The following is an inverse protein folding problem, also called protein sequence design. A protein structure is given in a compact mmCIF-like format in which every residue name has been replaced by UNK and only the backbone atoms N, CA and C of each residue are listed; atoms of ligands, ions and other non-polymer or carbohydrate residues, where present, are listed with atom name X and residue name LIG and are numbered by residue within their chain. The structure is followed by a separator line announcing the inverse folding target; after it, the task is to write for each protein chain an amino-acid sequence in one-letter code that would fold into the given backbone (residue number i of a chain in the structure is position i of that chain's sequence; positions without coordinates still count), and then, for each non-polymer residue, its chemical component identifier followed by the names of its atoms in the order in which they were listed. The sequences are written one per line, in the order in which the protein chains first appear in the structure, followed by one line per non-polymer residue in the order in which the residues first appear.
data_IF_706251342633
#
_entry.id   IF_706251342633
#
_cell.length_a   1.000
_cell.length_b   1.000
_cell.length_c   1.000
_cell.angle_alpha   90.00
_cell.angle_beta   90.00
_cell.angle_gamma   90.00
#
_symmetry.space_group_name_H-M   'P 1'
#
loop_
_entity.id
_entity.type
_entity.pdbx_description
1 polymer ?
#
# COMPACT_ATOMS: atom_id res chain seq x y z
N UNK A 1 -10.84 16.74 6.47
CA UNK A 1 -9.51 16.31 6.15
C UNK A 1 -9.38 16.09 4.32
N UNK A 2 -10.33 14.94 3.38
CA UNK A 2 -10.22 14.59 2.42
C UNK A 2 -10.21 15.61 1.15
N UNK A 3 -10.73 16.90 1.26
CA UNK A 3 -10.35 17.98 0.44
C UNK A 3 -9.44 18.69 0.37
N UNK A 4 -8.69 18.91 1.47
CA UNK A 4 -7.27 19.74 1.89
C UNK A 4 -6.41 18.57 1.21
N UNK A 5 -6.54 17.38 1.42
CA UNK A 5 -5.25 16.23 0.56
C UNK A 5 -5.46 16.22 -0.70
N UNK A 6 -6.30 16.57 -1.39
CA UNK A 6 -6.64 16.67 -3.07
C UNK A 6 -6.47 18.02 -3.40
N UNK A 7 -6.28 18.81 -2.67
CA UNK A 7 -5.79 20.02 -2.94
C UNK A 7 -4.37 20.42 -2.77
N UNK A 8 -3.65 19.56 -1.66
CA UNK A 8 -2.20 19.53 -1.65
C UNK A 8 -1.93 18.85 -2.98
N UNK A 9 -2.06 17.53 -2.65
CA UNK A 9 -1.70 16.58 -4.47
C UNK A 9 -2.13 17.83 -5.45
N UNK A 10 -3.02 18.26 -5.64
CA UNK A 10 -3.00 19.11 -7.04
C UNK A 10 -2.34 20.57 -7.14
N UNK A 11 -1.73 21.12 -6.22
CA UNK A 11 -1.16 22.09 -6.06
C UNK A 11 0.76 21.86 -6.14
N UNK A 12 1.03 20.63 -5.74
CA UNK A 12 2.27 19.49 -5.55
C UNK A 12 2.40 19.06 -6.97
N UNK A 13 1.30 18.73 -7.40
CA UNK A 13 1.79 17.91 -8.63
C UNK A 13 0.95 18.49 -9.99
N UNK A 14 2.27 18.42 -11.39
CA UNK A 14 1.51 18.76 -12.31
C UNK A 14 0.32 17.75 -12.88
N UNK A 15 0.94 16.87 -12.96
CA UNK A 15 0.15 15.31 -13.73
C UNK A 15 0.02 14.20 -12.68
N UNK A 16 -1.15 13.49 -12.84
CA UNK A 16 -1.74 12.41 -11.92
C UNK A 16 -2.21 11.46 -12.55
N UNK A 17 -1.64 10.41 -13.18
CA UNK A 17 -1.67 9.24 -13.41
C UNK A 17 -2.22 7.83 -12.61
N UNK A 18 -3.47 7.51 -13.13
CA UNK A 18 -3.72 6.06 -12.09
C UNK A 18 -4.26 5.12 -13.03
N UNK A 19 -3.95 4.07 -13.48
CA UNK A 19 -3.67 3.34 -14.58
C UNK A 19 -4.33 1.89 -13.65
N UNK A 20 -5.16 0.84 -14.42
CA UNK A 20 -5.82 -0.27 -14.32
C UNK A 20 -6.27 -0.05 -12.61
N UNK A 21 -6.80 1.12 -12.30
CA UNK A 21 -8.12 0.73 -11.00
C UNK A 21 -9.04 0.43 -10.81
N UNK A 22 -9.94 -0.12 -12.55
CA UNK A 22 -10.83 -0.69 -12.46
C UNK A 22 -10.55 -2.41 -12.28
N UNK A 23 -10.65 -2.89 -11.72
CA UNK A 23 -10.40 -4.12 -11.13
C UNK A 23 -11.63 -4.75 -9.94
N UNK A 24 -12.39 -5.91 -10.93
CA UNK A 24 -13.57 -6.62 -10.36
C UNK A 24 -12.79 -7.42 -8.81
N UNK A 25 -13.55 -6.57 -7.43
CA UNK A 25 -13.19 -7.56 -6.37
C UNK A 25 -13.95 -8.50 -5.94
N UNK A 26 -14.19 -9.65 -5.74
CA UNK A 26 -15.51 -10.28 -4.90
C UNK A 26 -16.04 -9.99 -4.08
N UNK A 27 -17.39 -9.96 -3.94
CA UNK A 27 -18.06 -9.39 -2.95
C UNK A 27 -17.68 -10.08 -1.59
N UNK A 28 -17.63 -9.48 -0.84
CA UNK A 28 -17.27 -9.95 0.97
C UNK A 28 -15.54 -10.53 0.67
N UNK A 29 -14.73 -9.47 -0.07
CA UNK A 29 -13.24 -9.87 -0.12
C UNK A 29 -12.74 -8.80 1.01
N UNK A 30 -11.82 -9.38 1.82
CA UNK A 30 -11.16 -7.95 2.25
C UNK A 30 -9.56 -7.70 1.78
N UNK A 31 -9.31 -6.32 1.51
CA UNK A 31 -8.55 -5.60 0.41
C UNK A 31 -6.98 -5.49 1.61
N UNK A 32 -5.67 -5.87 1.08
CA UNK A 32 -4.70 -5.70 0.75
C UNK A 32 -3.58 -4.82 0.15
N UNK A 33 -3.60 -3.90 0.48
CA UNK A 33 -3.04 -3.15 -0.99
C UNK A 33 -0.70 -3.05 -0.77
N UNK A 34 -0.39 -3.81 -1.77
CA UNK A 34 0.89 -3.93 -1.39
C UNK A 34 1.66 -3.07 -1.99
N UNK A 35 1.41 -1.61 -1.87
CA UNK A 35 2.50 -0.49 -2.54
C UNK A 35 4.30 -0.57 -2.94
N UNK A 36 4.99 -0.44 -3.96
CA UNK A 36 6.25 0.01 -3.79
C UNK A 36 6.13 1.34 -2.69
N UNK A 37 7.27 1.26 -2.18
CA UNK A 37 7.86 2.54 -1.00
C UNK A 37 8.74 3.78 -1.92
N UNK A 38 8.12 4.87 -2.49
CA UNK A 38 9.63 5.45 -3.23
C UNK A 38 9.20 6.99 -2.30
N UNK A 39 7.86 7.36 -1.71
CA UNK A 39 8.15 8.38 -1.17
C UNK A 39 7.44 8.53 0.01
N UNK A 40 7.67 9.67 0.69
CA UNK A 40 6.68 10.38 2.23
C UNK A 40 4.98 10.71 1.29
N UNK A 41 5.14 10.75 0.16
CA UNK A 41 3.65 11.27 -0.49
C UNK A 41 2.92 10.14 -0.57
N UNK A 42 3.45 8.85 -0.81
CA UNK A 42 2.84 7.47 -1.57
C UNK A 42 1.40 7.08 -0.39
N UNK A 43 1.68 7.28 0.88
CA UNK A 43 0.56 7.55 1.30
C UNK A 43 -0.36 8.58 1.10
N UNK A 44 -0.61 9.40 0.53
CA UNK A 44 -1.73 10.45 0.34
C UNK A 44 -1.87 10.36 -1.32
N UNK A 45 -1.17 9.75 -1.95
CA UNK A 45 -1.50 9.75 -3.23
C UNK A 45 -2.22 8.05 -3.32
N UNK A 46 -2.03 7.20 -2.74
CA UNK A 46 -2.97 6.12 -2.39
C UNK A 46 -4.34 6.50 -1.84
N UNK A 47 -4.27 7.13 -0.49
CA UNK A 47 -5.39 7.73 -0.24
C UNK A 47 -6.39 8.41 -1.34
N UNK A 48 -5.79 9.04 -1.81
CA UNK A 48 -6.47 9.86 -3.04
C UNK A 48 -7.11 8.88 -4.10
N UNK A 49 -6.42 7.69 -4.41
CA UNK A 49 -6.85 6.86 -5.46
C UNK A 49 -7.61 5.32 -4.84
N UNK A 50 -7.47 4.77 -3.21
CA UNK A 50 -8.26 4.11 -3.53
C UNK A 50 -8.46 4.37 -1.57
N UNK A 51 -9.09 5.93 -1.46
CA UNK A 51 -9.75 5.58 -0.17
C UNK A 51 -11.14 6.22 -0.28
N UNK A 52 -11.53 6.34 0.68
CA UNK A 52 -13.18 5.85 1.15
C UNK A 52 -14.21 6.77 0.02
N UNK A 53 -13.41 7.84 -0.31
CA UNK A 53 -14.18 8.62 -1.67
C UNK A 53 -14.41 8.16 -2.87
N UNK A 54 -13.70 7.06 -3.33
CA UNK A 54 -13.52 6.20 -4.38
C UNK A 54 -13.73 4.82 -4.23
N UNK A 55 -13.91 4.17 -3.05
CA UNK A 55 -14.02 2.64 -2.71
C UNK A 55 -15.29 2.49 -1.49
N UNK A 56 -15.76 3.51 -0.59
CA UNK A 56 -16.67 3.82 0.01
C UNK A 56 -16.12 3.20 1.44
N UNK A 57 -14.58 2.72 1.26
CA UNK A 57 -13.50 2.04 2.74
C UNK A 57 -12.59 3.13 2.69
N UNK A 58 -12.15 2.76 4.24
CA UNK A 58 -10.65 3.65 4.92
C UNK A 58 -9.90 2.77 4.30
N UNK A 59 -8.56 3.80 4.06
CA UNK A 59 -7.27 3.07 3.58
C UNK A 59 -6.43 3.66 5.12
N UNK A 60 -6.15 2.49 5.80
CA UNK A 60 -5.53 1.77 7.41
C UNK A 60 -4.22 1.41 6.56
N UNK A 61 -3.32 2.42 7.08
CA UNK A 61 -1.89 2.15 7.19
C UNK A 61 -1.14 1.99 8.22
N UNK A 62 -0.33 0.86 7.59
CA UNK A 62 0.62 0.19 8.46
C UNK A 62 2.00 1.04 8.83
N UNK A 63 2.79 1.48 9.53
CA UNK A 63 3.69 2.49 9.71
C UNK A 63 4.52 2.34 10.92
N UNK A 64 5.88 2.68 10.76
CA UNK A 64 6.62 2.30 12.57
C UNK A 64 6.80 2.97 13.28
N UNK A 65 6.69 2.59 14.93
CA UNK A 65 6.52 3.19 15.09
C UNK A 65 7.43 4.75 15.68
N UNK A 66 8.19 4.43 15.16
CA UNK A 66 9.24 5.92 15.03
C UNK A 66 8.61 6.95 14.03
N UNK A 67 8.16 6.87 13.52
CA UNK A 67 7.23 7.65 12.18
C UNK A 67 6.00 8.24 13.24
N UNK A 68 5.16 7.85 14.31
CA UNK A 68 4.14 7.94 14.74
C UNK A 68 4.18 9.10 16.32
N UNK A 69 5.59 9.88 16.16
CA UNK A 69 6.04 10.50 17.10
C UNK A 69 5.59 12.17 16.40
N UNK A 70 5.61 13.17 17.73
CA UNK A 70 5.13 14.63 17.46
C UNK A 70 3.95 15.05 16.41
N UNK A 71 4.25 16.12 16.00
CA UNK A 71 3.35 16.47 15.09
C UNK A 71 3.07 15.55 13.82
N UNK A 72 4.11 14.89 13.84
CA UNK A 72 4.09 14.15 12.44
C UNK A 72 3.21 12.78 12.77
N UNK A 73 3.30 12.55 13.85
CA UNK A 73 2.46 10.81 14.59
C UNK A 73 0.84 11.57 15.04
N UNK A 74 0.74 12.84 14.90
CA UNK A 74 -0.75 13.30 15.15
C UNK A 74 -1.30 13.14 13.67
N UNK A 75 -0.21 14.07 12.78
CA UNK A 75 -1.40 14.10 11.23
C UNK A 75 -1.16 12.75 11.13
N UNK A 76 -0.12 11.85 10.84
CA UNK A 76 -0.49 10.13 10.57
C UNK A 76 -1.40 9.45 10.98
N UNK A 77 -1.74 9.63 12.73
CA UNK A 77 -3.05 8.86 12.94
C UNK A 77 -4.63 9.59 12.45
N UNK A 78 -4.20 11.12 11.86
CA UNK A 78 -5.75 11.58 11.35
C UNK A 78 -5.67 10.92 9.67
N UNK A 79 -4.34 10.16 9.15
CA UNK A 79 -4.55 9.72 7.63
C UNK A 79 -5.01 7.80 7.87
N UNK A 80 -5.36 7.63 9.39
CA UNK A 80 -5.91 6.06 9.58
C UNK A 80 -4.48 5.21 9.75
N UNK A 81 -3.45 5.76 10.04
CA UNK A 81 -1.98 5.11 10.51
C UNK A 81 -2.17 4.47 11.93
N UNK A 82 -1.89 3.71 11.72
CA UNK A 82 -1.46 2.90 13.30
C UNK A 82 0.24 2.21 13.58
N UNK A 83 0.93 2.57 14.38
CA UNK A 83 2.23 1.97 14.64
C UNK A 83 2.14 0.42 14.79
N UNK A 84 3.22 -0.06 14.29
CA UNK A 84 3.77 -1.41 14.19
C UNK A 84 5.40 -1.41 14.48
N UNK A 85 5.66 -2.49 15.70
CA UNK A 85 6.87 -2.74 15.57
C UNK A 85 7.50 -3.43 13.85
N UNK A 86 8.51 -3.31 13.44
CA UNK A 86 8.88 -3.60 12.17
C UNK A 86 9.49 -5.31 12.16
N UNK A 87 10.40 -5.23 13.78
CA UNK A 87 11.35 -6.16 13.70
C UNK A 87 10.96 -7.12 14.49
N UNK A 88 9.78 -6.87 15.39
CA UNK A 88 9.15 -7.69 16.64
C UNK A 88 8.05 -7.18 16.71
N UNK A 89 6.95 -7.35 15.88
CA UNK A 89 5.36 -7.24 15.93
C UNK A 89 4.48 -7.83 16.88
N UNK A 90 4.11 -6.57 17.92
CA UNK A 90 3.30 -7.20 18.86
C UNK A 90 2.08 -7.80 18.50
N UNK A 91 1.36 -8.77 19.17
CA UNK A 91 0.49 -9.87 19.37
C UNK A 91 -0.97 -8.71 19.12
N UNK A 92 -0.61 -7.79 19.79
CA UNK A 92 -2.36 -6.70 19.82
C UNK A 92 -1.83 -5.98 18.87
N UNK A 93 -0.81 -5.30 18.04
CA UNK A 93 -0.71 -5.08 16.87
C UNK A 93 -1.29 -5.67 15.49
N UNK A 94 -0.53 -6.85 15.52
CA UNK A 94 -1.11 -7.54 14.38
C UNK A 94 -2.77 -8.32 14.48
N UNK A 95 -3.35 -8.73 15.70
CA UNK A 95 -4.93 -8.26 16.08
C UNK A 95 -5.70 -7.58 15.92
N UNK A 96 -5.00 -6.06 15.99
CA UNK A 96 -5.28 -5.06 15.11
C UNK A 96 -5.93 -4.76 13.82
N UNK A 97 -4.60 -4.75 13.08
CA UNK A 97 -4.52 -5.10 11.96
C UNK A 97 -5.65 -6.24 11.18
N UNK A 98 -6.06 -7.02 11.61
CA UNK A 98 -6.60 -8.41 11.33
C UNK A 98 -8.13 -7.79 11.38
N UNK A 99 -8.15 -7.24 12.44
CA UNK A 99 -9.81 -6.89 12.87
C UNK A 99 -10.00 -5.67 11.88
N UNK A 100 -9.01 -4.65 11.63
CA UNK A 100 -9.65 -3.83 10.43
C UNK A 100 -9.38 -4.24 9.22
N UNK A 101 -8.84 -5.76 8.47
CA UNK A 101 -9.67 -6.39 7.53
C UNK A 101 -10.75 -7.31 8.00
N UNK A 102 -11.05 -7.32 8.59
CA UNK A 102 -12.55 -8.35 8.84
C UNK A 102 -13.82 -7.31 9.30
N UNK A 103 -13.11 -5.69 9.53
CA UNK A 103 -14.55 -4.42 9.48
C UNK A 103 -14.22 -4.00 7.88
N UNK A 104 -13.57 -4.83 7.18
CA UNK A 104 -13.89 -4.27 5.56
C UNK A 104 -13.37 -3.05 5.27
N UNK A 105 -11.96 -2.65 5.88
CA UNK A 105 -11.34 -1.62 5.81
C UNK A 105 -10.15 -1.90 4.97
N UNK A 106 -9.84 -0.91 3.99
CA UNK A 106 -8.35 -1.17 3.35
C UNK A 106 -7.21 -1.51 3.68
N UNK A 107 -6.27 -2.61 4.16
CA UNK A 107 -5.03 -2.36 4.66
C UNK A 107 -3.98 -2.14 3.91
N UNK A 108 -2.84 -1.34 4.12
CA UNK A 108 -2.30 -0.58 2.86
C UNK A 108 -0.81 -0.67 3.73
N UNK A 109 -0.17 -1.94 3.29
CA UNK A 109 1.00 -2.36 3.82
C UNK A 109 2.37 -2.15 2.93
N UNK A 110 3.37 -1.24 3.12
CA UNK A 110 4.70 -1.67 2.25
C UNK A 110 5.55 -2.69 2.46
N UNK A 111 5.52 -3.27 1.29
CA UNK A 111 6.17 -5.31 1.90
C UNK A 111 7.91 -4.35 2.02
N UNK A 112 8.75 -3.73 1.59
CA UNK A 112 9.90 -2.93 1.91
C UNK A 112 10.37 -2.97 2.94
N UNK A 113 9.39 -2.15 3.77
CA UNK A 113 9.38 -1.51 4.82
C UNK A 113 10.40 -0.69 5.56
N UNK A 114 10.55 0.31 4.68
CA UNK A 114 11.16 1.83 4.49
C UNK A 114 11.43 2.29 2.71
N UNK A 115 10.89 3.39 2.86
CA UNK A 115 11.32 4.43 1.77
C UNK A 115 12.79 3.48 0.66
N UNK A 116 12.09 3.29 -0.70
CA UNK A 116 13.28 2.48 -1.36
C UNK A 116 13.45 3.54 -2.69
N UNK A 117 14.18 4.92 -2.75
CA UNK A 117 13.57 6.12 -3.59
C UNK A 117 14.74 5.60 -5.13
N UNK A 118 15.92 4.71 -5.07
CA UNK A 118 16.51 4.73 -5.92
C UNK A 118 16.35 3.44 -6.66
N UNK A 119 15.05 2.70 -6.58
CA UNK A 119 14.61 1.84 -7.49
C UNK A 119 15.71 0.57 -7.23
N UNK A 120 16.57 0.62 -6.38
CA UNK A 120 16.96 -0.78 -6.08
C UNK A 120 16.57 -1.81 -5.68
N UNK A 121 17.16 -3.12 -5.86
CA UNK A 121 16.50 -4.61 -6.01
C UNK A 121 15.19 -4.31 -4.84
N UNK A 122 14.11 -4.76 -4.84
CA UNK A 122 12.71 -4.85 -4.04
C UNK A 122 12.94 -6.12 -2.76
N UNK A 123 13.52 -5.57 -2.04
CA UNK A 123 13.43 -6.78 -0.71
C UNK A 123 12.63 -6.87 0.26
N UNK A 124 11.38 -7.87 0.09
CA UNK A 124 10.21 -7.90 0.89
C UNK A 124 10.55 -8.72 2.20
N UNK A 125 9.24 -7.94 3.15
CA UNK A 125 9.48 -8.49 4.68
C UNK A 125 8.61 -9.46 4.27
N UNK A 126 8.64 -10.22 5.61
CA UNK A 126 7.87 -11.59 5.85
C UNK A 126 6.28 -10.81 5.93
N UNK A 127 6.01 -9.82 6.86
CA UNK A 127 5.26 -9.10 7.86
C UNK A 127 3.87 -9.49 6.73
N UNK A 128 3.69 -8.93 5.31
CA UNK A 128 2.80 -9.21 4.85
C UNK A 128 2.03 -10.44 4.79
N UNK A 129 2.71 -11.63 4.51
CA UNK A 129 2.43 -12.91 3.93
C UNK A 129 1.59 -13.32 5.13
N UNK A 130 2.46 -12.91 6.12
CA UNK A 130 2.64 -13.55 7.45
C UNK A 130 0.73 -13.28 8.09
N UNK A 131 0.52 -11.68 7.92
CA UNK A 131 -0.12 -11.12 8.22
C UNK A 131 -1.96 -11.61 7.74
N UNK A 132 -1.31 -11.84 6.05
CA UNK A 132 -2.43 -12.04 5.21
C UNK A 132 -3.03 -13.55 5.65
N UNK A 133 -1.79 -14.45 6.07
CA UNK A 133 -2.16 -15.87 6.34
C UNK A 133 -3.22 -15.51 8.17
N UNK A 134 -3.02 -15.00 9.32
CA UNK A 134 -3.82 -14.38 9.84
C UNK A 134 -4.89 -14.47 9.61
N UNK A 135 -5.19 -13.31 8.41
CA UNK A 135 -6.44 -12.96 8.31
C UNK A 135 -7.19 -13.97 7.51
N UNK A 136 -6.70 -14.83 6.61
CA UNK A 136 -7.34 -15.91 5.72
C UNK A 136 -8.13 -16.84 6.86
N UNK A 137 -7.77 -17.15 8.11
CA UNK A 137 -8.01 -17.68 8.99
C UNK A 137 -9.25 -17.02 9.88
N UNK A 138 -9.94 -15.84 9.49
CA UNK A 138 -10.78 -14.96 10.01
C UNK A 138 -11.71 -14.24 9.05
N UNK A 139 -11.42 -14.29 7.59
CA UNK A 139 -12.36 -13.52 6.91
C UNK A 139 -12.66 -14.53 5.94
N UNK A 140 -13.76 -14.25 4.64
CA UNK A 140 -13.97 -15.25 3.84
C UNK A 140 -12.99 -15.78 2.72
N UNK A 141 -11.97 -13.96 1.69
CA UNK A 141 -11.38 -14.30 1.10
C UNK A 141 -10.23 -12.81 1.56
N UNK A 142 -8.83 -12.72 1.43
CA UNK A 142 -8.06 -11.95 0.86
C UNK A 142 -7.43 -11.77 -0.44
N UNK A 143 -7.47 -10.61 -0.75
CA UNK A 143 -7.30 -10.23 -1.75
C UNK A 143 -5.95 -9.06 -2.03
N UNK A 144 -4.78 -9.48 -2.65
CA UNK A 144 -3.73 -8.89 -2.24
C UNK A 144 -3.09 -7.73 -3.35
N UNK A 145 -3.57 -6.32 -3.61
CA UNK A 145 -3.52 -5.43 -4.97
C UNK A 145 -1.92 -5.63 -5.04
N UNK A 146 -0.81 -5.56 -5.73
CA UNK A 146 0.38 -5.31 -5.96
C UNK A 146 0.08 -3.60 -6.70
N UNK A 147 0.77 -2.56 -6.06
CA UNK A 147 0.65 -1.36 -6.76
C UNK A 147 2.27 -1.10 -6.72
N UNK A 148 2.29 -0.71 -8.09
CA UNK A 148 3.70 0.26 -8.38
C UNK A 148 3.05 1.66 -8.60
N UNK A 149 4.13 2.34 -7.82
CA UNK A 149 4.59 4.30 -7.38
C UNK A 149 5.32 4.56 -8.03
N UNK A 150 5.18 5.62 -9.14
CA UNK A 150 6.34 5.99 -10.01
C UNK A 150 6.28 7.42 -9.67
N UNK A 151 7.36 8.23 -9.87
CA UNK A 151 7.54 9.74 -10.01
C UNK A 151 8.61 10.20 -11.42
N UNK A 152 7.86 11.00 -12.16
CA UNK A 152 8.95 11.34 -13.20
C UNK A 152 10.15 11.92 -12.73
N UNK A 153 10.86 12.08 -11.67
CA UNK A 153 12.19 12.03 -10.70
C UNK A 153 12.33 11.34 -10.02
N UNK A 154 13.67 10.82 -9.51
CA UNK A 154 13.99 9.89 -8.00
C UNK A 154 13.32 10.49 -6.96
N UNK A 155 13.08 11.52 -6.74
CA UNK A 155 12.47 12.28 -5.67
C UNK A 155 11.28 12.99 -5.82
N UNK A 156 10.01 13.20 -5.67
CA UNK A 156 9.23 14.03 -6.13
C UNK A 156 9.38 15.23 -5.67
N UNK A 157 9.06 16.11 -6.84
CA UNK A 157 9.38 17.65 -6.79
C UNK A 157 8.13 18.67 -6.88
N UNK A 158 7.95 19.65 -6.62
CA UNK A 158 6.72 20.69 -6.90
C UNK A 158 6.30 20.63 -8.26
N UNK A 159 5.39 20.53 -8.78
CA UNK A 159 5.18 20.32 -10.34
C UNK A 159 5.22 19.16 -11.27
N UNK A 160 6.16 18.49 -10.35
CA UNK A 160 6.12 16.94 -11.04
C UNK A 160 5.13 16.30 -11.24
N UNK A 161 5.55 14.99 -12.01
CA UNK A 161 4.43 13.99 -12.03
C UNK A 161 4.35 12.64 -11.06
N UNK A 162 3.29 11.75 -10.81
CA UNK A 162 3.13 10.85 -10.31
C UNK A 162 2.06 9.75 -11.00
N UNK A 163 2.54 8.98 -11.37
CA UNK A 163 2.08 7.20 -11.79
C UNK A 163 1.31 6.48 -10.98
N UNK A 164 0.33 6.50 -10.54
CA UNK A 164 0.16 4.61 -10.19
C UNK A 164 -0.47 3.71 -10.37
N UNK A 165 -0.17 2.38 -10.86
CA UNK A 165 -0.49 1.45 -11.75
C UNK A 165 -0.85 0.16 -10.62
N UNK A 166 -2.12 -0.26 -10.70
CA UNK A 166 -2.71 -1.24 -10.14
C UNK A 166 -2.38 -2.63 -10.94
N UNK A 167 -1.49 -3.51 -9.88
CA UNK A 167 -1.18 -5.03 -11.05
C UNK A 167 -2.37 -5.67 -10.95
N UNK A 168 -2.35 -6.85 -11.33
CA UNK A 168 -3.61 -7.75 -11.23
C UNK A 168 -3.84 -8.72 -9.41
N UNK A 169 -5.08 -8.42 -9.06
CA UNK A 169 -4.98 -8.95 -7.98
C UNK A 169 -4.65 -10.27 -7.73
N UNK A 170 -4.06 -10.51 -6.09
CA UNK A 170 -3.68 -12.11 -6.10
C UNK A 170 -4.63 -12.36 -4.76
N UNK A 171 -5.40 -13.41 -5.46
CA UNK A 171 -6.17 -14.00 -4.18
C UNK A 171 -5.49 -14.88 -3.29
N UNK A 172 -5.10 -14.24 -1.78
CA UNK A 172 -4.65 -15.29 -0.84
C UNK A 172 -4.92 -17.00 -0.74
N UNK A 173 -5.78 -17.24 -1.25
CA UNK A 173 -6.67 -18.78 -1.49
C UNK A 173 -6.21 -19.53 -2.29
N UNK A 174 -5.40 -18.75 -3.23
CA UNK A 174 -5.00 -19.44 -4.11
C UNK A 174 -3.32 -19.97 -3.86
N UNK A 175 -3.09 -19.51 -3.04
CA UNK A 175 -1.48 -19.40 -2.52
C UNK A 175 -1.19 -19.84 -1.57
N UNK A 176 -2.30 -20.50 -0.45
CA UNK A 176 -2.29 -20.86 0.84
C UNK A 176 -0.73 -22.46 0.91
N UNK A 177 -0.25 -22.20 0.11
CA UNK A 177 0.49 -23.88 -0.31
C UNK A 177 1.86 -23.64 -0.28
N UNK A 178 2.17 -22.37 -0.93
CA UNK A 178 3.71 -21.08 -1.30
C UNK A 178 3.92 -20.96 0.34
N UNK A 179 5.11 -21.39 0.30
CA UNK A 179 6.29 -21.06 1.62
C UNK A 179 6.19 -19.27 1.30
N UNK A 180 7.02 -19.33 2.52
CA UNK A 180 6.88 -17.37 2.77
C UNK A 180 7.34 -17.15 1.79
N UNK A 181 9.01 -17.44 0.94
CA UNK A 181 9.93 -17.06 -0.02
C UNK A 181 9.23 -17.47 -0.91
N UNK A 182 8.40 -18.05 -1.31
CA UNK A 182 8.17 -18.56 -2.90
C UNK A 182 6.85 -17.36 -3.44
N UNK A 183 5.94 -16.97 -2.05
CA UNK A 183 4.79 -15.99 -2.20
C UNK A 183 5.60 -14.74 -1.95
N UNK A 184 6.75 -14.35 -1.33
CA UNK A 184 7.66 -12.89 -1.85
C UNK A 184 8.24 -12.70 -2.96
N UNK A 185 8.55 -13.87 -3.28
CA UNK A 185 8.88 -13.86 -5.26
C UNK A 185 7.89 -13.66 -6.17
N UNK A 186 6.78 -14.18 -5.79
CA UNK A 186 5.31 -14.32 -6.59
C UNK A 186 5.53 -12.48 -6.41
N UNK A 187 5.10 -11.78 -4.79
CA UNK A 187 4.91 -10.46 -4.84
C UNK A 187 5.42 -9.51 -5.18
N UNK A 188 6.98 -10.03 -5.31
CA UNK A 188 7.55 -8.67 -5.97
C UNK A 188 7.90 -8.67 -7.33
N UNK A 189 7.37 -10.18 -8.10
CA UNK A 189 7.69 -9.87 -9.63
C UNK A 189 6.40 -9.04 -9.98
N UNK A 190 4.94 -8.99 -9.26
CA UNK A 190 3.80 -8.62 -9.50
C UNK A 190 4.14 -7.07 -9.37
N UNK A 191 4.94 -6.68 -7.78
CA UNK A 191 5.08 -5.07 -7.60
C UNK A 191 6.06 -4.75 -8.92
N UNK A 192 7.32 -5.54 -9.44
CA UNK A 192 8.25 -5.16 -9.83
C UNK A 192 7.12 -4.59 -11.87
N UNK A 193 6.74 -5.31 -12.05
CA UNK A 193 5.79 -5.28 -13.61
C UNK A 193 4.64 -4.29 -12.74
N UNK A 194 4.47 -3.87 -11.94
CA UNK A 194 3.19 -2.63 -11.78
C UNK A 194 4.28 -1.20 -12.06
N UNK A 195 5.26 -1.40 -11.00
CA UNK A 195 6.40 -0.04 -10.92
C UNK A 195 6.54 0.03 -12.53
N UNK A 196 7.32 -0.86 -12.76
CA UNK A 196 8.14 -0.63 -14.87
C UNK A 196 6.52 0.30 -15.32
N UNK A 197 5.46 -0.08 -15.27
CA UNK A 197 4.49 0.22 -16.00
C UNK A 197 4.45 1.41 -15.44
N UNK A 198 3.96 2.02 -14.35
CA UNK A 198 4.24 3.27 -13.50
C UNK A 198 5.23 4.36 -14.12
N UNK A 199 6.95 3.70 -14.06
CA UNK A 199 7.92 4.10 -14.75
C UNK A 199 7.49 4.78 -16.27
N UNK A 200 7.48 3.77 -16.80
CA UNK A 200 6.83 4.41 -18.33
C UNK A 200 5.98 5.16 -18.65
N UNK A 201 5.16 5.28 -17.74
CA UNK A 201 3.69 6.56 -17.78
C UNK A 201 4.45 7.71 -17.13
N UNK A 202 5.64 8.31 -16.43
CA UNK A 202 5.90 9.26 -15.98
C UNK A 202 7.31 9.49 -17.01
N UNK A 203 7.76 8.83 -17.97
CA UNK A 203 9.13 9.09 -18.84
C UNK A 203 10.27 8.82 -18.31
N UNK A 204 10.33 7.78 -17.41
CA UNK A 204 11.34 7.35 -16.80
C UNK A 204 11.14 5.31 -17.04
#
# INVERSE_FOLDING_TARGET
MFVTQDIVLRIFFSKKKILNSNFSIPTNSSIILAPTHRSRWDGLILTMAMGRRVTNKDSRFMVTRSEMRGIQGWFLKRLGCFSINQFSPSVSALRYAVNLIKLGEQLVVFPEGKINRYGKKLVLKQGLYRLARLATKKTKSIIIIPIGIAYSEVSPRFRGEFCLNFGRPISMDDYLNLTIKEFNELLNEKMINAEEIALKNVGR
#
